data_IF_883226582145
#
_entry.id   IF_883226582145
#
_cell.length_a   1.000
_cell.length_b   1.000
_cell.length_c   1.000
_cell.angle_alpha   90.00
_cell.angle_beta   90.00
_cell.angle_gamma   90.00
#
_symmetry.space_group_name_H-M   'P 1'
#
loop_
_entity.id
_entity.type
_entity.pdbx_description
1 polymer ?
#
# COMPACT_ATOMS: atom_id res chain seq x y z
N UNK A 1 5.10 10.39 -13.83
CA UNK A 1 5.92 9.17 -13.09
C UNK A 1 6.34 9.28 -11.83
N UNK A 2 7.54 10.15 -11.45
CA UNK A 2 8.25 10.46 -10.46
C UNK A 2 7.23 10.13 -9.28
N UNK A 3 6.11 11.23 -9.10
CA UNK A 3 5.20 11.59 -7.90
C UNK A 3 4.49 10.10 -7.59
N UNK A 4 4.32 9.59 -8.84
CA UNK A 4 3.83 7.94 -9.18
C UNK A 4 4.52 6.93 -8.22
N UNK A 5 5.68 6.74 -8.22
CA UNK A 5 6.89 5.99 -7.73
C UNK A 5 6.94 5.91 -5.79
N UNK A 6 6.92 7.51 -5.91
CA UNK A 6 6.69 7.67 -4.60
C UNK A 6 5.11 7.33 -3.70
N UNK A 7 4.06 8.13 -5.11
CA UNK A 7 3.08 7.60 -4.24
C UNK A 7 2.98 6.55 -3.75
N UNK A 8 3.45 5.32 -4.75
CA UNK A 8 3.24 3.79 -4.48
C UNK A 8 4.34 3.61 -3.08
N UNK A 9 5.00 3.96 -3.29
CA UNK A 9 6.16 3.87 -2.24
C UNK A 9 5.20 4.40 -0.47
N UNK A 10 4.55 5.42 -0.94
CA UNK A 10 3.82 6.00 0.52
C UNK A 10 2.42 4.66 0.66
N UNK A 11 2.09 4.35 -0.05
CA UNK A 11 0.87 3.71 -0.31
C UNK A 11 1.38 1.88 0.19
N UNK A 12 2.19 1.69 0.33
CA UNK A 12 2.56 0.32 0.50
C UNK A 12 3.48 0.53 2.05
N UNK A 13 3.81 1.38 2.39
CA UNK A 13 4.14 1.54 4.08
C UNK A 13 2.81 2.03 4.64
N UNK A 14 1.85 2.18 4.55
CA UNK A 14 0.52 2.42 4.96
C UNK A 14 -0.32 0.80 5.09
N UNK A 15 0.17 0.18 3.98
CA UNK A 15 -0.54 -1.13 3.34
C UNK A 15 -0.05 -2.09 4.97
N UNK A 16 1.60 -1.72 4.80
CA UNK A 16 2.40 -2.88 5.30
C UNK A 16 1.63 -2.30 6.79
N UNK A 17 2.03 -1.02 7.71
CA UNK A 17 1.06 -0.99 8.51
C UNK A 17 -0.35 -0.89 8.95
N UNK A 18 -1.39 -1.38 8.42
CA UNK A 18 -2.50 -1.83 8.50
C UNK A 18 -2.17 -2.99 8.44
N UNK A 19 -2.00 -4.12 7.72
CA UNK A 19 -1.69 -5.46 8.06
C UNK A 19 -1.29 -6.11 9.33
N UNK A 20 0.13 -4.87 10.12
CA UNK A 20 0.16 -5.29 10.87
C UNK A 20 -0.37 -4.89 12.21
N UNK A 21 -1.19 -3.94 11.97
CA UNK A 21 -1.93 -3.57 12.96
C UNK A 21 -3.47 -4.59 13.00
N UNK A 22 -3.83 -4.82 11.96
CA UNK A 22 -4.89 -5.61 11.65
C UNK A 22 -4.60 -7.41 12.65
N UNK A 23 -2.91 -7.40 12.30
CA UNK A 23 -2.92 -9.02 12.92
C UNK A 23 -2.18 -8.90 14.52
N UNK A 24 -2.13 -7.65 14.52
CA UNK A 24 -1.41 -7.54 16.08
C UNK A 24 -2.41 -6.93 17.27
N UNK A 25 -4.18 -6.36 16.72
CA UNK A 25 -5.06 -5.39 17.24
C UNK A 25 -6.25 -6.08 16.86
N UNK A 26 -7.16 -6.09 17.91
CA UNK A 26 -8.79 -6.62 17.33
C UNK A 26 -9.22 -5.22 16.89
N UNK A 27 -9.59 -5.64 15.77
CA UNK A 27 -11.15 -4.63 14.77
C UNK A 27 -9.52 -3.25 15.15
N UNK A 28 -8.85 -3.19 14.93
CA UNK A 28 -8.14 -1.93 15.26
C UNK A 28 -8.69 -0.71 14.36
N UNK A 29 -8.73 0.59 14.57
CA UNK A 29 -9.35 1.75 13.92
C UNK A 29 -8.11 2.33 12.82
N UNK A 30 -8.28 2.20 11.71
CA UNK A 30 -6.81 2.48 10.65
C UNK A 30 -6.90 4.45 10.75
N UNK A 31 -5.58 5.04 10.53
CA UNK A 31 -5.54 6.38 10.30
C UNK A 31 -6.04 6.58 8.59
N UNK A 32 -6.49 7.03 7.63
CA UNK A 32 -6.39 7.99 6.46
C UNK A 32 -5.31 8.82 6.53
N UNK A 33 -5.04 8.49 5.44
CA UNK A 33 -3.59 10.10 5.48
C UNK A 33 -3.87 11.23 4.05
N UNK A 34 -3.54 11.89 4.62
CA UNK A 34 -3.67 12.88 2.80
C UNK A 34 -2.92 12.65 1.81
N UNK A 35 -3.43 11.82 0.88
CA UNK A 35 -2.04 11.54 -0.30
C UNK A 35 -1.31 12.93 -0.90
N UNK A 36 -2.59 14.04 -1.01
CA UNK A 36 -1.68 14.97 -2.08
C UNK A 36 -0.96 15.84 -1.11
N UNK A 37 -1.32 16.06 0.11
CA UNK A 37 0.11 16.43 1.24
C UNK A 37 1.01 15.86 1.41
N UNK A 38 1.04 14.17 1.31
CA UNK A 38 2.30 13.65 1.33
C UNK A 38 3.10 13.77 0.03
N UNK A 39 2.61 14.22 -1.31
CA UNK A 39 3.54 14.23 -2.30
C UNK A 39 3.96 15.43 -2.45
N UNK A 40 3.23 16.57 -1.31
CA UNK A 40 4.43 17.86 -1.82
C UNK A 40 5.24 17.95 -1.05
N UNK A 41 6.03 16.72 0.18
CA UNK A 41 6.99 16.57 1.02
C UNK A 41 8.43 16.81 0.41
N UNK A 42 9.30 17.43 0.33
CA UNK A 42 10.34 17.61 0.21
C UNK A 42 10.84 15.94 -0.03
N UNK A 43 10.62 15.13 0.36
CA UNK A 43 11.69 14.12 0.17
C UNK A 43 10.45 13.18 -1.18
N UNK A 44 9.96 13.77 -1.58
CA UNK A 44 8.84 13.44 -2.70
C UNK A 44 9.56 14.27 -4.00
N UNK A 45 9.53 15.46 -3.27
CA UNK A 45 10.36 16.40 -4.16
C UNK A 45 11.51 16.27 -4.64
N UNK A 46 12.84 16.16 -3.67
CA UNK A 46 14.35 16.18 -3.94
C UNK A 46 14.65 15.09 -4.28
N UNK A 47 14.08 13.42 -3.66
CA UNK A 47 14.81 12.18 -3.66
C UNK A 47 14.57 11.66 -5.51
N UNK A 48 15.57 10.77 -5.94
CA UNK A 48 15.20 10.27 -7.08
C UNK A 48 14.47 8.52 -7.26
N UNK A 49 13.32 8.84 -8.13
CA UNK A 49 13.11 7.69 -7.93
C UNK A 49 13.34 6.17 -7.21
N UNK A 50 14.75 5.71 -7.45
CA UNK A 50 15.37 4.86 -7.34
C UNK A 50 15.34 4.93 -5.68
N UNK A 51 15.08 5.79 -5.12
CA UNK A 51 15.29 5.35 -3.49
C UNK A 51 13.56 4.77 -2.96
N UNK A 52 12.72 5.22 -3.54
CA UNK A 52 11.44 4.74 -3.46
C UNK A 52 11.24 3.48 -4.17
N UNK A 53 12.10 2.65 -5.02
CA UNK A 53 12.02 1.66 -5.79
C UNK A 53 13.00 0.68 -4.72
N UNK A 54 13.75 1.13 -3.67
CA UNK A 54 14.62 0.04 -3.16
C UNK A 54 13.36 -0.17 -2.08
N UNK A 55 12.85 1.32 -1.66
CA UNK A 55 11.87 0.99 -0.21
C UNK A 55 10.81 -0.28 -0.59
N UNK A 56 10.26 0.05 -1.67
CA UNK A 56 9.11 -0.35 -1.97
C UNK A 56 9.80 -2.27 -1.82
N UNK A 57 10.99 -2.79 -2.71
CA UNK A 57 11.21 -3.87 -2.51
C UNK A 57 11.45 -4.31 -1.36
N UNK A 58 12.38 -3.42 -0.35
CA UNK A 58 12.10 -4.04 0.87
C UNK A 58 10.93 -4.38 1.87
N UNK A 59 9.90 -3.14 2.05
CA UNK A 59 8.48 -3.83 1.96
C UNK A 59 7.46 -4.59 1.59
N UNK A 60 8.13 -4.96 0.35
CA UNK A 60 7.26 -6.01 -0.41
C UNK A 60 8.01 -7.78 0.15
N UNK A 61 9.52 -7.83 0.52
CA UNK A 61 9.98 -8.42 0.89
C UNK A 61 9.13 -9.55 2.66
N UNK A 62 9.43 -7.73 3.27
CA UNK A 62 9.20 -8.09 4.15
C UNK A 62 7.10 -8.41 4.70
N UNK A 63 6.68 -8.12 3.89
CA UNK A 63 4.94 -8.16 3.63
C UNK A 63 4.67 -9.48 3.58
N UNK A 64 5.48 -9.96 2.61
CA UNK A 64 5.81 -11.51 2.14
C UNK A 64 5.72 -12.51 3.02
N UNK A 65 6.96 -11.98 3.68
CA UNK A 65 7.41 -12.74 5.02
C UNK A 65 6.30 -12.88 5.85
N UNK A 66 5.35 -11.46 6.86
CA UNK A 66 4.80 -11.26 7.34
C UNK A 66 3.24 -12.08 6.92
N UNK A 67 3.05 -12.34 5.78
CA UNK A 67 1.75 -12.29 5.35
C UNK A 67 1.90 -14.01 5.20
N UNK A 68 2.75 -14.81 4.21
CA UNK A 68 2.29 -15.85 4.29
C UNK A 68 2.12 -17.25 4.92
N UNK A 69 2.55 -17.06 6.71
CA UNK A 69 2.04 -17.53 7.56
C UNK A 69 0.45 -17.48 8.41
N UNK A 70 -0.16 -16.02 7.40
CA UNK A 70 -1.29 -15.75 8.13
C UNK A 70 -2.17 -16.80 7.98
N UNK A 71 -2.96 -17.43 8.66
CA UNK A 71 -4.15 -18.49 8.42
C UNK A 71 -5.28 -18.19 7.38
N UNK A 72 -5.83 -19.18 7.69
CA UNK A 72 -7.04 -18.91 6.19
C UNK A 72 -8.08 -18.35 7.55
N UNK A 73 -7.97 -18.75 9.13
CA UNK A 73 -8.67 -18.70 9.62
C UNK A 73 -8.61 -16.73 9.89
N UNK A 74 -7.02 -16.10 9.93
CA UNK A 74 -6.85 -14.68 10.50
C UNK A 74 -7.72 -14.14 9.11
N UNK A 75 -6.92 -14.83 7.75
CA UNK A 75 -7.76 -14.32 6.54
C UNK A 75 -8.60 -13.61 6.79
N UNK A 76 -10.00 -14.58 6.73
CA UNK A 76 -11.58 -14.73 7.03
C UNK A 76 -11.92 -13.70 8.34
N UNK A 77 -11.40 -13.89 9.64
CA UNK A 77 -12.13 -13.86 10.68
C UNK A 77 -11.94 -12.01 11.48
N UNK A 78 -10.19 -11.80 11.13
CA UNK A 78 -9.25 -10.50 11.11
C UNK A 78 -9.89 -9.54 10.47
N UNK A 79 -10.14 -8.11 11.68
CA UNK A 79 -10.53 -7.40 10.87
C UNK A 79 -10.12 -5.62 11.22
N UNK A 80 -10.23 -5.03 9.91
CA UNK A 80 -9.61 -3.47 10.88
C UNK A 80 -11.19 -2.63 10.20
N UNK A 81 -11.25 -1.22 11.20
CA UNK A 81 -11.82 -0.20 10.67
C UNK A 81 -11.63 0.91 9.78
N UNK A 82 -12.07 0.99 9.13
CA UNK A 82 -11.91 2.28 8.01
C UNK A 82 -12.58 3.12 8.07
N UNK A 83 -12.31 4.35 9.09
CA UNK A 83 -13.50 5.28 9.61
C UNK A 83 -14.06 6.42 8.12
N UNK A 84 -12.44 6.46 6.85
CA UNK A 84 -13.40 7.03 6.06
C UNK A 84 -14.47 6.41 4.75
N UNK A 85 -14.37 5.29 4.87
CA UNK A 85 -15.20 4.26 4.24
C UNK A 85 -16.36 3.97 4.97
N UNK A 86 -16.33 4.25 6.55
CA UNK A 86 -17.37 3.60 7.90
C UNK A 86 -17.90 2.08 7.53
N UNK A 87 -16.51 1.24 7.34
CA UNK A 87 -16.61 0.09 6.97
C UNK A 87 -15.31 -0.79 8.17
N UNK A 88 -16.20 -1.85 8.59
CA UNK A 88 -15.28 -2.69 9.19
C UNK A 88 -14.74 -3.65 7.81
N UNK A 89 -13.36 -4.04 7.79
CA UNK A 89 -13.13 -4.63 6.76
C UNK A 89 -12.16 -6.09 6.99
N UNK A 90 -12.16 -7.68 6.16
CA UNK A 90 -11.93 -8.50 6.70
C UNK A 90 -10.36 -8.24 6.26
N UNK A 91 -9.51 -8.83 6.35
CA UNK A 91 -8.22 -8.67 6.17
C UNK A 91 -7.74 -9.37 4.64
N UNK A 92 -8.25 -10.15 4.21
CA UNK A 92 -8.57 -10.62 2.70
C UNK A 92 -8.85 -9.69 2.08
N UNK A 93 -10.26 -8.94 1.90
CA UNK A 93 -10.92 -8.01 1.45
C UNK A 93 -9.34 -6.63 1.50
N UNK A 94 -9.25 -6.44 2.69
CA UNK A 94 -8.02 -5.58 2.15
C UNK A 94 -6.68 -6.15 1.62
N UNK A 95 -6.23 -6.98 1.02
CA UNK A 95 -5.17 -7.60 0.65
C UNK A 95 -6.08 -7.09 -0.91
N UNK A 96 -6.93 -8.05 -1.12
CA UNK A 96 -7.64 -7.62 -2.44
C UNK A 96 -7.57 -6.26 -2.88
N UNK A 97 -7.86 -5.21 -1.95
CA UNK A 97 -8.01 -4.20 -2.43
C UNK A 97 -6.53 -3.73 -2.52
N UNK A 98 -5.26 -3.71 -2.30
CA UNK A 98 -4.26 -3.14 -2.99
C UNK A 98 -3.76 -4.34 -3.83
N UNK A 99 -4.31 -5.21 -3.74
CA UNK A 99 -3.51 -5.90 -5.47
C UNK A 99 -4.16 -5.27 -6.13
N UNK A 100 -5.10 -4.83 -6.21
CA UNK A 100 -6.13 -4.42 -7.41
C UNK A 100 -5.60 -2.81 -7.96
N UNK A 101 -5.52 -1.97 -6.81
CA UNK A 101 -4.64 -0.92 -6.81
C UNK A 101 -3.25 -0.55 -7.08
N UNK A 102 -2.58 -2.05 -7.07
CA UNK A 102 -1.41 -1.76 -7.43
C UNK A 102 -1.00 -2.51 -8.85
N UNK A 103 -2.35 -3.03 -9.12
CA UNK A 103 -2.25 -3.37 -10.73
C UNK A 103 -2.80 -2.27 -11.51
N UNK A 104 -3.45 -1.55 -10.62
CA UNK A 104 -3.91 -0.16 -11.60
C UNK A 104 -2.69 0.99 -11.91
N UNK A 105 -2.00 0.71 -10.73
CA UNK A 105 -0.60 1.79 -11.20
C UNK A 105 0.32 1.01 -11.68
N UNK A 106 0.27 -0.19 -12.14
CA UNK A 106 1.14 -0.75 -12.97
C UNK A 106 0.38 0.10 -14.47
N UNK A 107 -0.67 -0.42 -15.19
CA UNK A 107 -1.45 -0.28 -16.27
C UNK A 107 -0.96 0.88 -16.56
N UNK A 108 -1.35 1.99 -15.43
CA UNK A 108 -0.91 3.49 -15.67
C UNK A 108 0.71 3.78 -16.52
N UNK A 109 1.58 2.99 -15.27
CA UNK A 109 3.27 3.54 -15.87
C UNK A 109 2.95 2.74 -17.44
N UNK A 110 2.67 1.54 -17.59
CA UNK A 110 2.38 0.01 -18.87
C UNK A 110 2.33 1.69 -20.20
N UNK A 111 0.86 2.09 -19.87
CA UNK A 111 0.40 3.17 -21.10
C UNK A 111 1.36 4.19 -21.07
N UNK A 112 2.03 4.85 -20.00
CA UNK A 112 2.65 5.75 -20.12
C UNK A 112 3.47 5.64 -21.25
N UNK A 113 4.69 4.48 -21.03
CA UNK A 113 5.57 3.88 -21.70
C UNK A 113 5.56 3.78 -23.14
N UNK A 114 4.18 3.43 -23.04
CA UNK A 114 3.89 2.97 -24.79
C UNK A 114 3.30 4.33 -25.65
N UNK A 115 2.96 5.48 -24.73
CA UNK A 115 2.63 6.69 -25.69
C UNK A 115 4.35 7.14 -25.48
N UNK A 116 4.97 7.62 -24.87
CA UNK A 116 5.73 7.78 -25.06
C UNK A 116 7.14 7.12 -25.29
N UNK A 117 6.78 5.76 -26.15
CA UNK A 117 7.98 5.14 -26.80
C UNK A 117 9.12 4.79 -25.99
N UNK A 118 8.90 4.18 -25.02
CA UNK A 118 10.09 4.17 -23.50
C UNK A 118 10.15 2.68 -23.71
#
# INVERSE_FOLDING_TARGET
MHQLVHHIAGSHINAFCRFRLGLTEDNPVIKPYDENGWVQLYDVQKLPINISITLLHALHARMYEMLKYVTDDEWNNRTLFHPEHKRTMRLWYVLGMYAWHGKHHVAHITTLREQKGW
#
